data_IF_613611008478
#
_entry.id   IF_613611008478
#
_cell.length_a   1.000
_cell.length_b   1.000
_cell.length_c   1.000
_cell.angle_alpha   90.00
_cell.angle_beta   90.00
_cell.angle_gamma   90.00
#
_symmetry.space_group_name_H-M   'P 1'
#
loop_
_entity.id
_entity.type
_entity.pdbx_description
1 polymer ?
#
# COMPACT_ATOMS: atom_id res chain seq x y z
N UNK A 1 26.80 -5.86 -43.01
CA UNK A 1 28.39 -4.90 -43.22
C UNK A 1 28.29 -3.65 -42.48
N UNK A 2 28.45 -3.67 -40.99
CA UNK A 2 28.60 -3.04 -40.18
C UNK A 2 28.78 -3.49 -39.08
N UNK A 3 30.17 -3.26 -38.44
CA UNK A 3 30.99 -2.93 -37.14
C UNK A 3 30.20 -2.49 -36.23
N UNK A 4 30.06 -3.37 -35.23
CA UNK A 4 31.61 -3.65 -34.36
C UNK A 4 31.91 -2.83 -33.54
N UNK A 5 31.22 -2.58 -32.07
CA UNK A 5 31.88 -2.58 -30.87
C UNK A 5 32.05 -3.46 -29.42
N UNK A 6 32.95 -3.55 -29.54
CA UNK A 6 33.28 -4.53 -27.73
C UNK A 6 32.94 -3.37 -27.00
N UNK A 7 31.94 -4.00 -26.12
CA UNK A 7 32.07 -3.35 -24.80
C UNK A 7 32.80 -3.94 -23.94
N UNK A 8 34.02 -3.41 -23.59
CA UNK A 8 34.98 -3.86 -22.53
C UNK A 8 34.46 -4.17 -20.91
N UNK A 9 35.33 -5.50 -21.22
CA UNK A 9 35.10 -5.97 -19.30
C UNK A 9 35.71 -5.01 -18.42
N UNK A 10 34.83 -4.49 -17.52
CA UNK A 10 35.14 -3.87 -15.87
C UNK A 10 35.43 -5.12 -15.21
N UNK A 11 36.48 -5.47 -15.13
CA UNK A 11 37.20 -6.22 -13.26
C UNK A 11 36.80 -5.70 -12.25
N UNK A 12 36.52 -7.38 -11.84
CA UNK A 12 37.12 -7.50 -10.37
C UNK A 12 36.28 -6.24 -9.25
N UNK A 13 35.12 -6.43 -8.29
CA UNK A 13 35.33 -5.50 -7.09
C UNK A 13 34.90 -6.48 -6.18
N UNK A 14 35.61 -7.43 -5.38
CA UNK A 14 35.53 -8.28 -4.41
C UNK A 14 35.56 -7.12 -2.94
N UNK A 15 34.79 -7.07 -2.10
CA UNK A 15 34.60 -6.67 -0.58
C UNK A 15 35.08 -8.18 0.15
N UNK A 16 35.95 -7.98 0.72
CA UNK A 16 36.06 -9.35 1.65
C UNK A 16 35.54 -8.38 2.98
N UNK A 17 34.32 -9.55 3.42
CA UNK A 17 33.66 -9.11 4.81
C UNK A 17 33.92 -10.21 5.64
N UNK A 18 35.21 -10.11 6.29
CA UNK A 18 35.09 -10.88 7.91
C UNK A 18 34.32 -10.32 8.93
N UNK A 19 33.17 -10.64 9.40
CA UNK A 19 32.81 -10.39 10.52
C UNK A 19 32.49 -11.32 11.22
N UNK A 20 32.97 -11.21 12.33
CA UNK A 20 33.57 -12.02 13.66
C UNK A 20 31.88 -13.13 14.39
N UNK A 21 33.01 -14.24 14.45
CA UNK A 21 32.31 -14.96 15.35
C UNK A 21 31.69 -14.47 16.59
N UNK A 22 30.31 -14.64 16.92
CA UNK A 22 29.30 -15.59 17.92
C UNK A 22 29.95 -15.41 19.37
N UNK A 23 29.88 -14.50 20.50
CA UNK A 23 29.27 -14.97 21.63
C UNK A 23 29.28 -13.63 22.58
N UNK A 24 27.40 -13.48 22.93
CA UNK A 24 27.53 -13.69 24.61
C UNK A 24 25.98 -13.61 24.73
N UNK A 25 25.07 -14.75 25.66
CA UNK A 25 23.70 -14.43 25.92
C UNK A 25 23.62 -13.74 27.28
N UNK A 26 23.10 -12.89 27.17
CA UNK A 26 22.70 -12.01 28.49
C UNK A 26 20.88 -12.37 28.34
N UNK A 27 20.99 -12.81 29.53
CA UNK A 27 19.43 -12.98 29.88
C UNK A 27 18.90 -11.46 30.84
N UNK A 28 17.90 -10.55 30.11
CA UNK A 28 17.13 -9.82 31.00
C UNK A 28 15.66 -10.31 30.92
N UNK A 29 15.15 -10.79 32.07
CA UNK A 29 13.73 -11.08 32.31
C UNK A 29 13.22 -9.44 32.69
N UNK A 30 12.30 -8.61 31.83
CA UNK A 30 11.68 -8.00 32.33
C UNK A 30 10.15 -8.82 32.03
N UNK A 31 9.60 -8.57 33.42
CA UNK A 31 7.99 -8.59 34.17
C UNK A 31 6.56 -8.20 32.93
N UNK A 32 6.44 -8.74 32.39
CA UNK A 32 4.99 -8.20 31.64
C UNK A 32 3.62 -7.32 32.80
N UNK A 33 3.85 -6.37 33.12
CA UNK A 33 2.84 -5.73 33.70
C UNK A 33 1.72 -6.04 32.89
N UNK A 34 0.94 -7.13 33.10
CA UNK A 34 -0.34 -7.01 33.22
C UNK A 34 -1.38 -6.23 33.89
N UNK A 35 -1.84 -4.99 32.83
CA UNK A 35 -2.78 -4.11 33.46
C UNK A 35 -4.09 -4.77 33.68
N UNK A 36 -4.38 -5.05 34.66
CA UNK A 36 -5.40 -5.75 35.41
C UNK A 36 -6.53 -4.22 35.20
N UNK A 37 -7.03 -3.64 34.14
CA UNK A 37 -8.42 -2.99 34.07
C UNK A 37 -9.31 -3.71 35.24
N UNK A 38 -9.24 -3.36 36.35
CA UNK A 38 -10.81 -3.40 37.67
C UNK A 38 -11.46 -2.55 36.57
N UNK A 39 -12.64 -3.37 35.77
CA UNK A 39 -13.40 -2.55 35.21
C UNK A 39 -14.32 -2.60 36.71
N UNK A 40 -14.56 -1.83 37.09
CA UNK A 40 -16.29 -1.74 38.14
C UNK A 40 -17.33 -1.30 37.20
N UNK A 41 -17.78 -2.08 36.87
CA UNK A 41 -19.01 -2.54 36.16
C UNK A 41 -19.88 -2.04 37.22
N UNK A 42 -20.57 -0.47 36.79
CA UNK A 42 -21.56 0.18 36.95
C UNK A 42 -23.02 -0.29 36.33
N UNK A 43 -24.29 -0.92 37.34
CA UNK A 43 -25.04 -1.73 35.83
C UNK A 43 -26.10 -0.03 36.00
N UNK A 44 -25.88 0.47 34.62
CA UNK A 44 -26.70 0.87 33.98
C UNK A 44 -26.51 1.84 32.96
N UNK A 45 -25.10 1.85 32.76
CA UNK A 45 -24.45 2.92 31.15
C UNK A 45 -24.92 2.07 30.54
N UNK A 46 -25.75 2.69 29.14
CA UNK A 46 -26.45 1.75 27.84
C UNK A 46 -25.03 2.26 26.78
N UNK A 47 -24.24 0.89 26.73
CA UNK A 47 -23.14 1.15 25.83
C UNK A 47 -23.61 1.46 24.44
N UNK A 48 -23.28 3.16 24.51
CA UNK A 48 -23.21 3.88 23.08
C UNK A 48 -22.32 2.30 22.29
N UNK A 49 -22.78 2.29 21.21
CA UNK A 49 -21.72 1.73 20.56
C UNK A 49 -20.37 2.41 20.39
N UNK A 50 -19.53 2.53 20.42
CA UNK A 50 -18.23 3.32 19.91
C UNK A 50 -18.30 2.32 18.60
N UNK A 51 -18.33 3.05 17.21
CA UNK A 51 -18.00 2.67 15.52
C UNK A 51 -16.72 2.52 16.19
N UNK A 52 -15.71 1.43 16.08
CA UNK A 52 -14.39 1.09 15.89
C UNK A 52 -14.20 1.33 14.73
N UNK A 53 -13.45 2.81 14.86
CA UNK A 53 -12.89 3.29 13.60
C UNK A 53 -11.62 1.90 13.21
N UNK A 54 -11.71 1.64 11.90
CA UNK A 54 -10.83 0.61 11.29
C UNK A 54 -9.67 1.44 11.77
N UNK A 55 -8.22 0.90 12.39
CA UNK A 55 -7.30 1.69 12.29
C UNK A 55 -6.74 1.59 11.07
N UNK A 56 -6.22 3.47 10.72
CA UNK A 56 -6.44 4.21 9.22
C UNK A 56 -4.73 2.96 8.93
N UNK A 57 -4.54 2.57 8.20
CA UNK A 57 -3.36 1.64 8.16
C UNK A 57 -2.64 2.40 7.17
N UNK A 58 -1.62 3.02 7.59
CA UNK A 58 -0.79 3.44 6.15
C UNK A 58 0.20 3.18 5.92
N UNK A 59 -0.10 2.44 4.68
CA UNK A 59 0.66 1.96 3.10
C UNK A 59 0.21 0.22 3.45
N UNK A 60 0.35 -0.40 2.85
CA UNK A 60 0.62 -2.15 2.97
C UNK A 60 1.46 -2.33 3.46
N UNK A 61 1.72 -4.29 3.62
CA UNK A 61 2.99 -4.67 4.15
C UNK A 61 3.81 -5.17 3.02
N UNK A 62 3.06 -5.03 1.65
CA UNK A 62 3.35 -5.45 0.52
C UNK A 62 3.02 -5.03 -0.83
N UNK A 63 3.51 -5.08 -1.62
CA UNK A 63 2.87 -4.18 -2.70
C UNK A 63 1.42 -4.55 -3.06
N UNK A 64 0.89 -5.93 -2.65
CA UNK A 64 -0.48 -6.27 -3.35
C UNK A 64 -1.17 -5.72 -1.88
N UNK A 65 -0.63 -5.78 -0.75
CA UNK A 65 -1.47 -5.57 0.31
C UNK A 65 -1.87 -3.88 0.17
N UNK A 66 -1.22 -3.53 -0.14
CA UNK A 66 -1.32 -2.35 -0.37
C UNK A 66 -2.48 -1.63 -1.25
N UNK A 67 -2.45 -2.46 -2.64
CA UNK A 67 -3.24 -2.58 -3.77
C UNK A 67 -5.12 -3.09 -3.39
N UNK A 68 -5.08 -4.18 -2.50
CA UNK A 68 -6.14 -4.64 -1.65
C UNK A 68 -7.06 -3.05 -0.90
N UNK A 69 -5.60 -2.90 -0.24
CA UNK A 69 -6.50 -2.12 1.02
C UNK A 69 -6.86 -0.74 0.83
N UNK A 70 -6.15 -0.38 -0.41
CA UNK A 70 -6.78 0.95 -0.97
C UNK A 70 -8.19 0.54 -2.12
N UNK A 71 -8.07 -0.62 -2.45
CA UNK A 71 -9.33 -0.63 -3.32
C UNK A 71 -10.31 -0.71 -2.29
N UNK A 72 -10.24 -1.60 -0.74
CA UNK A 72 -10.85 -1.33 -0.38
C UNK A 72 -11.65 0.11 0.39
N UNK A 73 -10.88 0.66 0.60
CA UNK A 73 -11.07 1.99 1.34
C UNK A 73 -11.88 2.41 0.10
N UNK A 74 -11.24 2.81 -1.13
CA UNK A 74 -12.47 2.75 -2.46
C UNK A 74 -14.16 2.58 -2.83
N UNK A 75 -13.91 1.02 -2.18
CA UNK A 75 -15.50 0.40 -1.92
C UNK A 75 -15.97 0.83 -0.72
N UNK A 76 -15.36 1.57 0.59
CA UNK A 76 -16.10 1.87 1.81
C UNK A 76 -16.00 3.48 1.78
N UNK A 77 -15.95 4.19 0.65
CA UNK A 77 -15.88 5.48 -0.08
C UNK A 77 -15.17 6.18 1.48
N UNK A 78 -13.89 5.56 1.71
CA UNK A 78 -13.10 6.42 2.70
C UNK A 78 -11.39 7.27 2.27
N UNK A 79 -12.09 8.74 1.76
CA UNK A 79 -10.84 9.35 1.18
C UNK A 79 -9.81 9.32 2.21
N UNK A 80 -10.01 9.26 3.90
CA UNK A 80 -8.84 9.43 4.82
C UNK A 80 -7.67 8.20 4.86
N UNK A 81 -8.35 6.95 4.47
CA UNK A 81 -7.95 5.90 4.36
C UNK A 81 -7.03 5.55 3.10
N UNK A 82 -7.70 6.23 1.59
CA UNK A 82 -7.31 6.18 0.51
C UNK A 82 -6.08 7.13 0.46
N UNK A 83 -5.78 7.91 1.01
CA UNK A 83 -5.04 8.94 1.26
C UNK A 83 -3.90 8.47 2.33
N UNK A 84 -4.32 7.38 2.99
CA UNK A 84 -3.20 6.88 3.83
C UNK A 84 -2.09 5.57 3.24
N UNK A 85 -3.11 5.23 1.98
CA UNK A 85 -2.40 4.41 0.69
C UNK A 85 -1.86 4.79 -0.17
N UNK A 86 -1.87 6.14 -0.96
CA UNK A 86 -1.59 6.80 -2.08
C UNK A 86 -0.35 7.69 -1.22
N UNK A 87 0.98 7.40 -2.60
CA UNK A 87 1.64 8.26 -2.46
C UNK A 87 2.59 7.78 -3.51
N UNK A 88 3.98 8.24 -3.49
CA UNK A 88 5.06 7.96 -4.13
C UNK A 88 6.61 7.58 -3.24
N UNK A 89 7.70 7.29 -3.36
CA UNK A 89 8.64 7.26 -2.97
C UNK A 89 9.21 7.76 -1.61
N UNK A 90 9.04 9.18 -1.98
CA UNK A 90 8.99 10.34 -1.10
C UNK A 90 8.12 10.33 0.21
N UNK A 91 6.76 9.25 0.38
CA UNK A 91 5.83 9.97 1.16
C UNK A 91 4.57 9.92 0.57
N UNK A 92 3.63 9.65 1.64
CA UNK A 92 2.06 9.33 1.22
C UNK A 92 1.73 11.22 0.17
N UNK A 93 0.78 11.12 -0.69
CA UNK A 93 0.32 11.92 -1.09
C UNK A 93 -0.43 13.22 0.20
N UNK A 94 -1.01 12.67 1.30
CA UNK A 94 -1.35 13.87 1.57
C UNK A 94 -0.21 14.77 2.43
N UNK A 95 0.94 14.10 2.42
CA UNK A 95 1.60 15.15 2.99
C UNK A 95 2.82 15.68 1.54
N UNK A 96 2.14 16.32 0.07
CA UNK A 96 2.92 16.46 -0.62
C UNK A 96 1.56 17.36 -1.31
N UNK A 97 0.47 17.23 -1.55
CA UNK A 97 -0.09 17.97 -1.92
C UNK A 97 -1.11 18.93 -0.93
N UNK A 98 -1.33 20.00 -1.55
CA UNK A 98 -2.68 20.60 -0.31
C UNK A 98 -4.14 19.92 -0.44
N UNK A 99 -4.29 20.13 0.57
CA UNK A 99 -5.41 19.04 0.95
C UNK A 99 -6.82 19.51 0.53
N UNK A 100 -6.96 20.29 -0.50
CA UNK A 100 -8.10 20.78 -1.22
C UNK A 100 -7.93 20.03 -2.52
N UNK A 101 -6.62 19.96 -2.91
CA UNK A 101 -5.95 19.49 -4.71
C UNK A 101 -6.34 18.18 -4.24
N UNK A 102 -5.76 17.52 -3.10
CA UNK A 102 -5.84 15.70 -2.61
C UNK A 102 -6.99 15.41 -2.19
N UNK A 103 -8.02 16.36 -1.92
CA UNK A 103 -9.46 15.53 -1.94
C UNK A 103 -9.69 15.81 -3.62
N UNK A 104 -9.77 16.65 -4.20
CA UNK A 104 -10.43 16.22 -6.07
C UNK A 104 -10.10 14.99 -6.15
N UNK A 105 -8.62 15.24 -6.26
CA UNK A 105 -7.56 13.75 -6.66
C UNK A 105 -8.17 12.49 -6.57
N UNK A 106 -8.92 12.51 -5.30
CA UNK A 106 -8.77 10.84 -4.08
C UNK A 106 -10.79 10.56 -4.75
N UNK A 107 -11.52 11.86 -4.90
CA UNK A 107 -12.31 11.98 -5.11
C UNK A 107 -12.74 11.16 -6.80
N UNK A 108 -11.83 11.75 -7.30
CA UNK A 108 -11.84 11.27 -8.95
C UNK A 108 -11.70 9.94 -9.17
N UNK A 109 -10.52 9.42 -7.88
CA UNK A 109 -10.08 8.38 -8.45
C UNK A 109 -11.51 7.36 -7.66
N UNK A 110 -11.51 7.95 -6.81
CA UNK A 110 -12.72 6.70 -5.72
C UNK A 110 -13.94 6.51 -6.76
N UNK A 111 -14.45 7.40 -7.24
CA UNK A 111 -15.52 7.39 -8.88
C UNK A 111 -14.96 6.64 -9.75
N UNK A 112 -13.94 6.66 -10.35
CA UNK A 112 -12.83 6.10 -11.09
C UNK A 112 -13.24 4.23 -10.88
N UNK A 113 -12.73 3.98 -9.85
CA UNK A 113 -12.34 3.25 -8.77
C UNK A 113 -13.75 1.90 -8.26
N UNK A 114 -14.74 2.97 -8.35
CA UNK A 114 -15.83 2.40 -7.41
C UNK A 114 -16.35 0.85 -8.14
N UNK A 115 -16.40 -0.03 -7.60
CA UNK A 115 -16.84 -1.80 -7.99
C UNK A 115 -17.55 -2.35 -6.62
N UNK A 116 -18.41 -3.63 -7.61
CA UNK A 116 -19.07 -4.64 -6.84
C UNK A 116 -17.91 -5.48 -6.27
N UNK A 117 -16.80 -5.59 -7.18
CA UNK A 117 -15.63 -6.81 -7.56
C UNK A 117 -14.70 -6.49 -7.55
N UNK A 118 -13.50 -6.62 -7.28
CA UNK A 118 -12.20 -6.59 -7.67
C UNK A 118 -11.59 -7.88 -7.63
N UNK A 119 -10.23 -8.19 -8.67
CA UNK A 119 -9.66 -9.08 -8.20
C UNK A 119 -8.44 -9.26 -9.27
N UNK A 120 -6.79 -9.54 -8.84
CA UNK A 120 -6.04 -9.23 -9.64
C UNK A 120 -5.96 -10.75 -10.99
N UNK A 121 -5.84 -10.25 -11.95
CA UNK A 121 -5.46 -11.01 -12.93
C UNK A 121 -4.25 -12.31 -12.53
N UNK A 122 -3.33 -11.49 -12.02
CA UNK A 122 -2.15 -12.71 -11.85
C UNK A 122 -1.59 -12.67 -10.33
N UNK A 123 -0.97 -13.86 -10.21
CA UNK A 123 -0.42 -14.17 -9.02
C UNK A 123 0.64 -12.95 -7.82
N UNK A 124 1.27 -12.52 -9.14
CA UNK A 124 2.34 -11.85 -8.68
C UNK A 124 2.11 -10.76 -9.48
N UNK A 125 3.12 -9.67 -9.31
CA UNK A 125 3.45 -8.07 -10.18
C UNK A 125 4.00 -8.99 -11.33
N UNK A 126 3.55 -8.14 -12.49
CA UNK A 126 3.61 -8.46 -13.92
C UNK A 126 5.12 -7.74 -14.06
N UNK A 127 5.73 -6.85 -13.45
CA UNK A 127 6.70 -6.17 -13.72
C UNK A 127 7.54 -5.73 -12.37
N UNK A 128 8.50 -6.06 -11.94
CA UNK A 128 9.13 -5.35 -10.59
C UNK A 128 10.44 -4.26 -11.68
N UNK A 129 10.85 -3.50 -11.45
CA UNK A 129 11.71 -2.71 -11.74
C UNK A 129 11.58 -1.55 -10.85
N UNK A 130 13.00 -1.06 -10.53
CA UNK A 130 13.37 0.46 -9.19
C UNK A 130 13.26 -0.09 -8.10
N UNK A 131 12.12 -0.81 -7.87
CA UNK A 131 11.94 -1.31 -6.55
C UNK A 131 10.08 -0.87 -6.79
N UNK A 132 9.62 -0.74 -7.79
CA UNK A 132 8.21 -0.69 -8.17
C UNK A 132 7.53 -2.14 -8.40
N UNK A 133 6.40 -2.08 -8.30
CA UNK A 133 5.49 -3.26 -8.79
C UNK A 133 4.39 -2.59 -9.50
N UNK A 134 4.74 -3.35 -10.47
CA UNK A 134 2.90 -3.48 -11.49
C UNK A 134 2.25 -4.44 -11.08
N UNK A 135 0.85 -4.56 -10.95
CA UNK A 135 -0.01 -5.44 -10.85
C UNK A 135 -1.24 -4.91 -11.56
N UNK A 136 -1.68 -6.53 -12.24
CA UNK A 136 -2.66 -6.01 -13.08
C UNK A 136 -4.29 -6.71 -12.76
N UNK A 137 -5.17 -6.06 -12.28
CA UNK A 137 -5.86 -5.79 -11.72
C UNK A 137 -7.60 -6.15 -12.66
N UNK A 138 -8.73 -6.77 -12.52
CA UNK A 138 -10.01 -6.57 -12.68
C UNK A 138 -10.60 -6.25 -12.21
N UNK A 139 -11.32 -5.26 -12.87
CA UNK A 139 -12.68 -4.66 -11.64
C UNK A 139 -13.70 -4.99 -12.54
N UNK A 140 -15.09 -5.31 -11.43
CA UNK A 140 -16.96 -5.29 -12.21
C UNK A 140 -17.60 -4.17 -11.17
N UNK A 141 -18.47 -3.52 -12.06
CA UNK A 141 -19.47 -2.58 -11.28
C UNK A 141 -21.09 -2.75 -12.20
N UNK A 142 -21.91 -3.50 -11.79
CA UNK A 142 -22.62 -4.25 -12.61
C UNK A 142 -22.46 -4.30 -13.74
N UNK A 143 -22.73 -3.92 -15.00
CA UNK A 143 -22.25 -4.12 -16.47
C UNK A 143 -21.04 -4.26 -17.11
N UNK A 144 -20.30 -3.34 -16.29
CA UNK A 144 -18.94 -3.14 -16.56
C UNK A 144 -18.13 -4.12 -16.61
N UNK A 145 -17.16 -3.93 -17.09
CA UNK A 145 -15.95 -4.96 -16.10
C UNK A 145 -14.42 -4.04 -17.11
N UNK A 146 -13.48 -4.53 -16.37
CA UNK A 146 -12.46 -3.23 -17.30
C UNK A 146 -11.65 -4.32 -16.43
N UNK A 147 -10.23 -4.23 -16.78
CA UNK A 147 -8.42 -4.25 -16.83
C UNK A 147 -7.72 -3.33 -16.72
N UNK A 148 -6.94 -3.01 -15.65
CA UNK A 148 -6.20 -2.11 -15.37
C UNK A 148 -5.14 -2.13 -15.16
N UNK A 149 -3.77 -1.49 -14.84
CA UNK A 149 -2.65 -1.70 -14.04
C UNK A 149 -2.54 -0.60 -13.06
N UNK A 150 -2.31 -1.39 -11.36
CA UNK A 150 -1.43 -0.32 -10.59
C UNK A 150 -0.12 -0.94 -10.21
N UNK A 151 0.44 0.48 -10.27
CA UNK A 151 1.57 0.35 -9.97
C UNK A 151 1.98 1.21 -8.02
N UNK A 152 2.79 0.10 -7.81
CA UNK A 152 3.17 0.36 -6.27
C UNK A 152 4.69 0.11 -6.02
N UNK A 153 5.05 1.30 -5.14
CA UNK A 153 6.30 1.89 -4.47
C UNK A 153 6.74 1.43 -2.92
N UNK A 154 8.09 0.89 -2.44
CA UNK A 154 7.55 1.38 -1.34
C UNK A 154 8.28 2.69 -0.76
N UNK A 155 7.18 3.16 0.24
CA UNK A 155 7.39 4.46 0.84
C UNK A 155 8.12 4.17 2.14
N UNK A 156 8.27 5.59 2.79
CA UNK A 156 8.56 5.68 4.47
C UNK A 156 8.34 4.22 5.17
N UNK A 157 9.05 3.86 6.02
CA UNK A 157 8.91 2.93 7.12
C UNK A 157 8.76 1.33 6.73
N UNK A 158 9.49 1.34 5.65
CA UNK A 158 9.21 0.03 4.32
C UNK A 158 7.54 -0.71 4.52
N UNK A 159 6.64 0.36 4.23
CA UNK A 159 5.38 0.60 4.26
C UNK A 159 4.98 0.61 2.49
N UNK A 160 4.55 0.29 1.57
CA UNK A 160 4.00 -0.11 0.41
C UNK A 160 3.17 1.04 -0.12
N UNK A 161 3.14 1.54 -0.79
CA UNK A 161 1.78 2.71 -1.15
C UNK A 161 1.38 2.09 -2.83
N UNK A 162 0.07 2.59 -3.01
CA UNK A 162 -0.13 2.89 -4.62
C UNK A 162 0.07 4.18 -4.81
N UNK A 163 0.96 3.90 -6.02
CA UNK A 163 2.03 5.35 -7.05
C UNK A 163 1.03 5.84 -7.68
N UNK A 164 0.72 5.02 -8.54
CA UNK A 164 -0.38 5.29 -9.80
C UNK A 164 -1.64 4.34 -10.61
N UNK A 165 -2.50 4.45 -11.27
CA UNK A 165 -3.20 3.81 -11.59
C UNK A 165 -3.74 4.10 -12.99
N UNK A 166 -3.40 3.57 -14.04
CA UNK A 166 -4.41 3.11 -15.05
C UNK A 166 -5.57 3.43 -15.52
N UNK A 167 -5.80 5.06 -15.31
CA UNK A 167 -7.62 5.08 -15.26
C UNK A 167 -7.84 5.06 -16.41
N UNK A 168 -7.25 5.17 -17.92
CA UNK A 168 -7.62 5.24 -19.15
C UNK A 168 -8.85 4.42 -19.35
N UNK A 169 -9.02 3.17 -19.24
CA UNK A 169 -9.75 1.52 -19.05
C UNK A 169 -11.52 2.53 -18.41
N UNK A 170 -11.26 3.26 -17.32
CA UNK A 170 -12.17 3.74 -15.86
C UNK A 170 -13.41 4.09 -16.05
N UNK A 171 -12.92 5.17 -17.31
CA UNK A 171 -13.88 6.43 -17.94
C UNK A 171 -15.43 6.17 -17.47
N UNK A 172 -16.13 4.97 -17.93
CA UNK A 172 -17.34 4.72 -18.03
C UNK A 172 -17.74 4.32 -16.50
N UNK A 173 -16.83 4.36 -15.34
CA UNK A 173 -17.09 3.56 -14.05
C UNK A 173 -17.88 4.74 -12.79
N UNK A 174 -17.40 6.58 -13.72
CA UNK A 174 -17.58 7.51 -13.05
C UNK A 174 -18.90 8.26 -13.95
N UNK A 175 -19.68 7.82 -13.65
CA UNK A 175 -21.25 8.49 -14.48
C UNK A 175 -22.40 9.49 -13.75
#
# INVERSE_FOLDING_TARGET
MVLGQQLKMRKGFTPRVAIMAVATILFTSACARQAVSTETRLPGATAVPTVGGTPTSIGGNTGRAAVESFMAAVKAQDLQAMSGLWGNGKGLARDQYKRDELEKRLVIMQCLLQHDQFRFAENGPRLQTGGRQEHLIEIKKAKLEARTTVMTVPGPGGKWLVEDIDVSKLRDFCQ
#
